data_IF_596313598720
#
_entry.id   IF_596313598720
#
_cell.length_a   1.000
_cell.length_b   1.000
_cell.length_c   1.000
_cell.angle_alpha   90.00
_cell.angle_beta   90.00
_cell.angle_gamma   90.00
#
_symmetry.space_group_name_H-M   'P 1'
#
loop_
_entity.id
_entity.type
_entity.pdbx_description
1 polymer ?
#
# COMPACT_ATOMS: atom_id res chain seq x y z
N UNK A 1 17.44 19.76 29.55
CA UNK A 1 16.14 19.62 29.13
C UNK A 1 16.66 18.46 27.98
N UNK A 2 16.19 16.93 28.60
CA UNK A 2 16.18 16.17 27.49
C UNK A 2 15.19 15.76 26.57
N UNK A 3 15.20 15.99 25.42
CA UNK A 3 14.29 16.36 24.63
C UNK A 3 13.77 14.70 24.37
N UNK A 4 12.41 14.06 25.22
CA UNK A 4 11.84 12.62 25.40
C UNK A 4 11.71 12.49 24.10
N UNK A 5 12.29 11.32 23.23
CA UNK A 5 12.33 10.88 22.02
C UNK A 5 10.73 10.67 21.65
N UNK A 6 10.16 11.30 20.70
CA UNK A 6 8.71 11.18 20.34
C UNK A 6 8.81 9.57 19.63
N UNK A 7 8.60 8.55 20.46
CA UNK A 7 8.24 7.29 19.71
C UNK A 7 7.59 7.63 18.53
N UNK A 8 8.33 6.79 17.02
CA UNK A 8 8.23 6.88 15.89
C UNK A 8 7.75 5.28 15.78
N UNK A 9 6.09 5.22 15.54
CA UNK A 9 5.22 4.02 15.17
C UNK A 9 5.17 4.06 14.10
N UNK A 10 5.29 2.50 13.43
CA UNK A 10 4.68 2.21 12.18
C UNK A 10 3.65 1.01 12.25
N UNK A 11 2.39 1.55 11.42
CA UNK A 11 1.01 0.74 11.91
C UNK A 11 1.07 0.87 10.19
N UNK A 12 0.51 -0.30 10.24
CA UNK A 12 -0.24 -1.19 8.73
C UNK A 12 -1.97 -1.26 9.50
N UNK A 13 -2.58 -0.67 8.26
CA UNK A 13 -4.05 -0.74 8.49
C UNK A 13 -5.10 -1.56 7.72
N UNK A 14 -5.09 -2.80 7.69
CA UNK A 14 -6.30 -3.59 6.99
C UNK A 14 -7.39 -3.62 7.48
N UNK A 15 -8.19 -4.13 6.49
CA UNK A 15 -9.41 -4.54 6.76
C UNK A 15 -10.11 -5.15 8.26
N UNK A 16 -9.19 -6.07 8.49
CA UNK A 16 -9.36 -7.18 9.26
C UNK A 16 -8.04 -7.32 10.25
N UNK A 17 -7.36 -6.19 10.28
CA UNK A 17 -5.73 -6.78 10.67
C UNK A 17 -5.20 -5.39 10.82
N UNK A 18 -4.48 -4.92 12.37
CA UNK A 18 -3.98 -3.96 12.53
C UNK A 18 -2.44 -4.16 13.12
N UNK A 19 -1.30 -3.58 12.76
CA UNK A 19 -0.33 -4.35 12.67
C UNK A 19 0.86 -2.71 13.24
N UNK A 20 1.20 -2.90 14.44
CA UNK A 20 2.04 -2.22 15.34
C UNK A 20 3.49 -2.02 15.51
N UNK A 21 3.98 -1.63 14.73
CA UNK A 21 6.10 -1.76 14.95
C UNK A 21 6.25 -0.25 15.38
N UNK A 22 7.54 -0.70 16.14
CA UNK A 22 8.21 0.72 16.82
C UNK A 22 9.55 1.13 16.15
N UNK A 23 9.70 1.82 15.52
CA UNK A 23 10.82 1.99 14.22
C UNK A 23 12.43 2.18 15.36
N UNK A 24 12.25 2.61 15.83
CA UNK A 24 13.42 2.60 17.21
C UNK A 24 14.15 1.61 17.62
N UNK A 25 13.38 0.66 17.86
CA UNK A 25 13.53 -1.36 17.92
C UNK A 25 14.20 -1.38 16.89
N UNK A 26 13.63 -1.60 15.87
CA UNK A 26 14.28 -1.86 14.00
C UNK A 26 15.30 -1.42 14.62
N UNK A 27 16.12 -0.11 14.59
CA UNK A 27 17.22 0.42 14.24
C UNK A 27 18.09 0.21 15.29
N UNK A 28 17.69 -0.34 16.54
CA UNK A 28 18.75 -1.13 17.61
C UNK A 28 19.05 -2.80 17.41
N UNK A 29 18.62 -3.40 16.35
CA UNK A 29 18.38 -4.61 16.22
C UNK A 29 17.88 -5.87 17.09
N UNK A 30 17.14 -5.03 18.48
CA UNK A 30 16.79 -5.51 18.95
C UNK A 30 15.21 -6.55 19.00
N UNK A 31 15.10 -7.29 17.63
CA UNK A 31 14.08 -7.61 16.86
C UNK A 31 12.99 -6.91 16.48
N UNK A 32 12.45 -7.71 15.23
CA UNK A 32 11.27 -6.71 14.85
C UNK A 32 10.23 -7.58 15.34
N UNK A 33 10.11 -7.04 16.78
CA UNK A 33 8.60 -7.94 17.36
C UNK A 33 7.77 -6.64 17.00
N UNK A 34 6.48 -6.71 16.33
CA UNK A 34 5.78 -5.79 15.75
C UNK A 34 4.02 -6.78 16.98
N UNK A 35 3.28 -5.57 17.35
CA UNK A 35 1.77 -5.84 17.69
C UNK A 35 1.14 -6.33 16.85
N UNK A 36 0.51 -7.26 16.62
CA UNK A 36 -0.42 -8.15 15.29
C UNK A 36 -1.92 -8.18 15.88
N UNK A 37 -2.31 -7.73 15.83
CA UNK A 37 -4.25 -7.77 16.34
C UNK A 37 -4.74 -8.19 14.87
N UNK A 38 -5.62 -9.38 15.40
CA UNK A 38 -6.32 -9.58 14.63
C UNK A 38 -7.95 -9.05 14.41
N UNK A 39 -8.51 -8.70 13.82
CA UNK A 39 -9.69 -7.92 13.73
C UNK A 39 -11.03 -8.70 13.35
N UNK A 40 -12.16 -8.67 13.84
CA UNK A 40 -13.48 -8.82 13.41
C UNK A 40 -13.63 -8.06 11.91
N UNK A 41 -14.30 -8.07 10.61
CA UNK A 41 -14.83 -7.65 9.97
C UNK A 41 -15.51 -6.63 10.38
N UNK A 42 -15.67 -5.84 9.62
CA UNK A 42 -16.89 -4.66 9.97
C UNK A 42 -18.07 -5.04 9.51
N UNK A 43 -18.90 -4.58 10.01
CA UNK A 43 -20.36 -4.41 10.11
C UNK A 43 -20.79 -4.79 8.47
N UNK A 44 -21.21 -4.45 7.70
CA UNK A 44 -22.08 -5.00 6.65
C UNK A 44 -22.56 -3.37 5.98
N UNK A 45 -22.99 -2.33 7.19
CA UNK A 45 -23.25 -0.86 6.41
C UNK A 45 -22.04 -0.05 7.43
N UNK A 46 -20.92 -0.50 7.64
CA UNK A 46 -19.95 0.10 8.51
C UNK A 46 -18.88 0.40 7.37
N UNK A 47 -17.59 1.24 7.47
CA UNK A 47 -16.14 1.46 6.28
C UNK A 47 -15.67 0.34 7.33
N UNK A 48 -15.28 -0.03 6.21
CA UNK A 48 -14.27 -1.73 5.97
C UNK A 48 -12.83 -1.40 6.91
N UNK A 49 -12.21 0.34 7.33
CA UNK A 49 -11.47 0.37 8.01
C UNK A 49 -11.84 0.78 9.62
N UNK A 50 -13.03 0.76 10.11
CA UNK A 50 -13.45 1.36 11.35
C UNK A 50 -13.28 0.35 12.23
N UNK A 51 -12.83 -0.96 12.19
CA UNK A 51 -12.64 -1.60 13.45
C UNK A 51 -10.89 -1.25 13.57
N UNK A 52 -10.07 -1.61 11.96
CA UNK A 52 -8.99 -1.50 12.41
C UNK A 52 -8.21 0.05 13.46
N UNK A 53 -9.26 1.36 12.79
CA UNK A 53 -8.93 2.46 13.30
C UNK A 53 -9.35 2.37 15.07
N UNK A 54 -10.81 1.76 15.55
CA UNK A 54 -11.31 1.55 16.66
C UNK A 54 -9.96 1.02 17.47
N UNK A 55 -9.10 -0.30 17.04
CA UNK A 55 -8.47 -0.73 17.85
C UNK A 55 -7.03 0.20 17.97
N UNK A 56 -6.86 0.84 17.27
CA UNK A 56 -5.44 2.08 17.06
C UNK A 56 -5.62 2.58 18.23
N UNK A 57 -6.79 3.35 18.30
CA UNK A 57 -7.54 3.68 19.17
C UNK A 57 -6.91 3.31 21.02
N UNK A 58 -7.68 2.57 20.67
CA UNK A 58 -8.06 1.64 22.17
C UNK A 58 -6.24 1.36 22.14
N UNK A 59 -5.40 0.71 21.69
CA UNK A 59 -3.23 0.53 21.51
C UNK A 59 -3.22 1.90 22.41
N UNK A 60 -3.65 2.63 21.75
CA UNK A 60 -3.09 4.00 22.07
C UNK A 60 -3.30 4.18 23.28
N UNK A 61 -4.40 4.38 24.07
CA UNK A 61 -4.65 4.67 25.33
C UNK A 61 -3.95 3.72 26.41
N UNK A 62 -4.73 2.37 25.83
CA UNK A 62 -4.17 1.38 27.08
C UNK A 62 -2.20 1.18 27.31
N UNK A 63 -1.36 2.19 26.12
CA UNK A 63 -0.34 2.04 26.18
C UNK A 63 0.46 3.43 27.02
N UNK A 64 -0.87 4.45 27.15
CA UNK A 64 -0.77 5.63 27.51
C UNK A 64 0.81 6.91 27.15
N UNK A 65 0.68 6.43 25.85
CA UNK A 65 1.76 6.97 25.25
C UNK A 65 1.64 8.64 24.47
N UNK A 66 2.87 9.20 25.02
CA UNK A 66 2.88 10.60 25.21
C UNK A 66 3.29 11.19 23.65
N UNK A 67 2.98 11.84 23.06
CA UNK A 67 3.29 12.77 21.72
C UNK A 67 4.15 11.79 20.53
N UNK A 68 3.55 10.49 20.22
CA UNK A 68 3.64 9.34 19.09
C UNK A 68 3.75 9.89 18.00
N UNK A 69 4.51 9.93 17.40
CA UNK A 69 4.25 9.93 15.70
C UNK A 69 4.02 8.44 15.13
N UNK A 70 2.63 8.87 14.31
CA UNK A 70 2.88 8.11 13.30
C UNK A 70 2.63 7.63 12.30
N UNK A 71 3.30 6.40 11.45
CA UNK A 71 3.46 6.54 9.61
C UNK A 71 2.31 4.86 9.40
N UNK A 72 1.56 5.65 8.81
CA UNK A 72 0.37 4.42 8.63
C UNK A 72 0.09 4.42 6.79
N UNK A 73 0.64 2.66 6.84
CA UNK A 73 0.62 2.01 5.59
C UNK A 73 -1.21 1.67 5.58
N UNK A 74 -1.33 2.26 4.45
CA UNK A 74 -3.07 1.55 4.36
C UNK A 74 -2.68 0.17 3.45
N UNK A 75 -3.30 -0.67 3.28
CA UNK A 75 -3.47 -1.96 2.68
C UNK A 75 -4.10 -1.59 1.35
N UNK A 76 -3.96 -1.81 0.23
CA UNK A 76 -4.63 -2.46 -1.04
C UNK A 76 -5.91 -2.51 -1.52
N UNK A 77 -6.59 -2.79 -0.12
CA UNK A 77 -7.93 -3.22 0.14
C UNK A 77 -8.69 -1.90 0.48
N UNK A 78 -8.11 -0.49 1.26
CA UNK A 78 -8.46 0.44 1.36
C UNK A 78 -8.44 1.52 0.53
N UNK A 79 -7.60 1.22 -0.53
CA UNK A 79 -7.27 2.53 -1.56
C UNK A 79 -7.72 1.63 -3.02
N UNK A 80 -7.85 3.03 -3.69
CA UNK A 80 -8.46 2.77 -5.09
C UNK A 80 -7.31 3.40 -6.02
N UNK A 81 -6.89 2.46 -6.97
CA UNK A 81 -5.79 2.84 -7.53
C UNK A 81 -6.34 3.42 -9.19
N UNK A 82 -5.44 4.12 -9.85
CA UNK A 82 -5.75 4.01 -11.14
C UNK A 82 -4.66 4.88 -12.28
N UNK A 83 -4.23 4.01 -13.02
CA UNK A 83 -3.84 4.62 -14.08
C UNK A 83 -4.15 5.41 -15.15
N UNK A 84 -3.59 6.83 -15.61
CA UNK A 84 -4.57 7.98 -15.86
C UNK A 84 -3.64 8.18 -17.48
N UNK A 85 -3.87 8.47 -18.27
CA UNK A 85 -3.29 9.12 -19.20
C UNK A 85 -3.27 10.59 -18.95
N UNK A 86 -1.86 10.63 -19.66
CA UNK A 86 -1.19 11.70 -19.26
C UNK A 86 -1.91 12.66 -20.77
N UNK A 87 -2.28 14.12 -20.21
CA UNK A 87 -2.73 14.97 -21.04
C UNK A 87 -1.87 16.33 -20.67
N UNK A 88 -1.82 16.90 -22.32
CA UNK A 88 -0.60 17.82 -22.13
C UNK A 88 -1.38 19.26 -22.63
N UNK A 89 -2.34 19.26 -22.09
CA UNK A 89 -3.43 20.45 -22.22
C UNK A 89 -3.76 20.56 -20.56
N UNK A 90 -3.76 19.58 -19.91
CA UNK A 90 -3.88 20.03 -18.41
C UNK A 90 -2.55 20.55 -17.77
N UNK A 91 -1.82 21.92 -18.16
CA UNK A 91 -0.84 22.58 -17.24
C UNK A 91 -0.86 23.30 -16.19
N UNK A 92 -2.25 23.58 -15.40
CA UNK A 92 -2.66 24.34 -14.47
C UNK A 92 -2.56 23.02 -13.54
N UNK A 93 -1.67 23.05 -12.29
CA UNK A 93 -2.11 21.87 -11.09
C UNK A 93 -3.38 21.43 -10.66
N UNK A 94 -4.29 22.54 -10.33
CA UNK A 94 -5.98 22.92 -9.95
C UNK A 94 -6.88 21.56 -11.30
N UNK A 95 -6.85 21.92 -12.04
CA UNK A 95 -7.03 20.97 -13.65
C UNK A 95 -6.70 19.67 -13.51
N UNK A 96 -5.55 19.75 -13.13
CA UNK A 96 -5.26 18.15 -13.35
C UNK A 96 -5.93 17.65 -12.10
N UNK A 97 -6.31 18.26 -10.95
CA UNK A 97 -6.77 17.76 -9.59
C UNK A 97 -8.11 17.18 -10.38
N UNK A 98 -9.25 18.30 -10.92
CA UNK A 98 -10.32 17.98 -11.30
C UNK A 98 -10.47 16.96 -12.42
N UNK A 99 -9.74 16.90 -13.20
CA UNK A 99 -8.91 16.13 -14.26
C UNK A 99 -9.17 14.59 -13.66
N UNK A 100 -8.13 13.85 -12.38
CA UNK A 100 -8.10 13.13 -11.58
C UNK A 100 -9.51 12.60 -11.09
N UNK A 101 -10.05 13.76 -10.13
CA UNK A 101 -10.91 13.06 -9.39
C UNK A 101 -12.09 13.21 -10.01
N UNK A 102 -12.71 14.06 -11.43
CA UNK A 102 -13.61 13.25 -12.56
C UNK A 102 -13.07 11.96 -13.06
N UNK A 103 -12.34 11.52 -13.18
CA UNK A 103 -12.00 10.23 -13.84
C UNK A 103 -12.07 9.16 -12.47
N UNK A 104 -11.83 9.37 -11.24
CA UNK A 104 -12.54 8.06 -10.14
C UNK A 104 -13.77 8.26 -10.38
N UNK A 105 -14.29 9.53 -10.03
CA UNK A 105 -16.15 9.54 -10.35
C UNK A 105 -16.66 8.75 -11.23
N UNK A 106 -15.96 8.64 -12.75
CA UNK A 106 -16.23 8.32 -13.81
C UNK A 106 -16.42 6.79 -13.72
N UNK A 107 -15.48 5.99 -13.01
CA UNK A 107 -15.09 4.94 -12.71
C UNK A 107 -15.59 4.18 -11.61
N UNK A 108 -15.73 5.19 -10.50
CA UNK A 108 -16.39 4.14 -9.53
C UNK A 108 -17.76 5.30 -8.83
N UNK A 109 -18.52 5.70 -9.82
CA UNK A 109 -19.40 6.52 -9.22
C UNK A 109 -19.48 7.62 -8.37
N UNK A 110 -20.38 7.81 -7.72
CA UNK A 110 -20.64 9.45 -6.67
C UNK A 110 -20.24 9.18 -5.54
N UNK A 111 -19.52 7.45 -5.00
CA UNK A 111 -18.89 7.39 -3.74
C UNK A 111 -17.62 7.82 -4.10
N UNK A 112 -17.06 8.02 -5.07
CA UNK A 112 -15.83 8.83 -5.36
C UNK A 112 -15.77 10.10 -4.43
N UNK A 113 -16.80 11.07 -4.46
CA UNK A 113 -16.79 12.51 -3.94
C UNK A 113 -16.69 12.56 -2.60
N UNK A 114 -16.84 11.56 -1.61
CA UNK A 114 -16.73 11.02 -0.37
C UNK A 114 -14.59 10.67 -0.42
N UNK A 115 -14.37 10.60 -1.54
CA UNK A 115 -12.78 10.22 -1.09
C UNK A 115 -11.45 11.59 -1.58
N UNK A 116 -10.30 10.83 -0.47
CA UNK A 116 -9.06 11.67 -1.29
C UNK A 116 -8.24 11.70 -2.00
N UNK A 117 -8.27 12.27 -3.45
CA UNK A 117 -7.68 11.93 -4.42
C UNK A 117 -5.96 12.61 -4.65
N UNK A 118 -4.92 11.56 -4.57
CA UNK A 118 -3.85 11.99 -4.85
C UNK A 118 -3.23 11.23 -6.31
N UNK A 119 -1.97 11.91 -6.96
CA UNK A 119 -1.61 11.31 -7.80
C UNK A 119 0.31 11.75 -7.79
N UNK A 120 0.58 11.27 -8.68
CA UNK A 120 2.24 11.70 -8.75
C UNK A 120 2.43 12.62 -9.40
N UNK A 121 3.44 13.75 -9.65
CA UNK A 121 3.83 14.43 -10.53
C UNK A 121 3.69 14.36 -12.07
N UNK A 122 2.92 14.07 -12.71
CA UNK A 122 2.87 14.60 -13.99
C UNK A 122 4.27 15.08 -14.91
N UNK A 123 4.26 13.84 -15.71
CA UNK A 123 5.59 13.76 -16.23
C UNK A 123 5.24 13.90 -17.83
N UNK A 124 5.67 14.49 -19.07
CA UNK A 124 5.40 14.71 -20.34
C UNK A 124 5.19 13.16 -20.97
N UNK A 125 4.20 12.89 -21.75
CA UNK A 125 3.93 11.61 -22.28
C UNK A 125 3.86 10.53 -21.56
N UNK A 126 3.89 10.79 -19.94
CA UNK A 126 4.11 9.28 -19.08
C UNK A 126 2.76 9.09 -18.17
N UNK A 127 2.53 8.04 -18.44
CA UNK A 127 0.76 7.49 -17.35
C UNK A 127 0.88 8.34 -16.29
N UNK A 128 -0.17 8.37 -15.29
CA UNK A 128 0.02 9.60 -14.16
C UNK A 128 -0.75 8.31 -13.22
N UNK A 129 0.25 7.65 -12.29
CA UNK A 129 -0.37 7.18 -11.40
C UNK A 129 -1.06 8.09 -10.60
N UNK A 130 -2.21 7.51 -9.85
CA UNK A 130 -3.25 8.23 -9.21
C UNK A 130 -4.02 7.07 -7.95
N UNK A 131 -4.11 7.80 -7.12
CA UNK A 131 -5.26 6.63 -5.85
C UNK A 131 -5.57 7.19 -5.24
N UNK A 132 -6.62 6.87 -4.61
CA UNK A 132 -8.06 7.44 -3.33
C UNK A 132 -8.16 6.67 -2.34
N UNK A 133 -8.70 7.49 -1.30
CA UNK A 133 -7.96 6.71 0.39
C UNK A 133 -10.08 7.79 0.51
N UNK A 134 -10.81 7.10 1.15
CA UNK A 134 -11.59 7.47 2.21
C UNK A 134 -11.36 8.45 2.87
N UNK A 135 -11.72 9.54 2.58
CA UNK A 135 -12.02 11.33 3.44
C UNK A 135 -12.12 11.10 4.80
N UNK A 136 -13.49 9.86 5.06
CA UNK A 136 -13.17 10.28 6.76
C UNK A 136 -12.33 9.52 7.27
N UNK A 137 -11.82 7.37 6.57
CA UNK A 137 -10.37 7.54 7.14
C UNK A 137 -9.80 8.41 8.00
N UNK A 138 -9.27 9.49 6.59
CA UNK A 138 -7.96 10.71 7.23
C UNK A 138 -8.33 11.09 8.00
N UNK A 139 -10.05 11.92 8.27
CA UNK A 139 -10.54 12.58 8.92
C UNK A 139 -10.18 12.23 10.68
N UNK A 140 -10.63 10.40 10.50
CA UNK A 140 -10.41 9.41 12.08
C UNK A 140 -9.11 8.98 12.42
N UNK A 141 -8.50 9.22 10.98
CA UNK A 141 -6.34 9.03 12.08
C UNK A 141 -6.23 10.43 12.18
N UNK A 142 -6.81 11.41 11.67
CA UNK A 142 -6.41 12.83 12.57
C UNK A 142 -6.38 12.96 13.74
N UNK A 143 -8.12 12.50 13.61
CA UNK A 143 -8.58 12.70 14.93
C UNK A 143 -8.01 11.99 16.16
N UNK A 144 -7.00 11.01 16.24
CA UNK A 144 -6.03 10.36 17.14
C UNK A 144 -5.13 11.40 17.51
N UNK A 145 -4.80 12.56 17.17
CA UNK A 145 -4.65 13.53 17.71
C UNK A 145 -4.67 14.03 18.90
N UNK A 146 -5.82 13.67 19.79
CA UNK A 146 -6.68 13.64 20.85
C UNK A 146 -5.90 13.29 22.22
N UNK A 147 -5.47 11.84 21.66
CA UNK A 147 -4.96 10.33 22.17
C UNK A 147 -3.40 11.06 22.51
N UNK A 148 -2.86 11.55 23.89
CA UNK A 148 -1.41 11.74 24.33
C UNK A 148 -0.81 12.82 23.55
N UNK A 149 -1.58 13.29 22.57
CA UNK A 149 -1.11 14.26 21.77
C UNK A 149 -0.28 13.77 20.47
N UNK A 150 -0.77 12.11 20.45
CA UNK A 150 -0.10 11.91 19.39
C UNK A 150 -0.59 12.67 17.76
N UNK A 151 0.92 12.12 16.58
CA UNK A 151 0.54 13.72 15.19
C UNK A 151 0.52 11.75 14.50
N UNK A 152 -0.11 11.74 13.59
CA UNK A 152 0.05 11.59 11.79
C UNK A 152 0.89 12.10 11.22
N UNK A 153 2.12 11.40 11.03
CA UNK A 153 3.04 12.35 10.56
C UNK A 153 2.88 11.93 9.11
N UNK A 154 2.80 10.49 8.12
CA UNK A 154 2.21 10.24 6.73
C UNK A 154 1.27 9.29 7.41
N UNK A 155 0.49 9.58 5.75
CA UNK A 155 -0.53 8.15 5.45
C UNK A 155 0.04 7.90 4.15
N UNK A 156 0.57 6.62 3.76
CA UNK A 156 0.69 5.79 2.86
C UNK A 156 0.30 4.23 2.43
N UNK A 157 0.25 4.31 0.66
CA UNK A 157 -0.42 3.30 0.75
C UNK A 157 0.33 2.45 0.89
N UNK A 158 0.61 1.16 0.74
CA UNK A 158 1.67 -0.02 1.45
C UNK A 158 1.98 -0.66 -0.19
N UNK A 159 1.57 -0.38 -1.55
CA UNK A 159 2.30 -0.65 -2.67
C UNK A 159 2.92 0.30 -2.99
N UNK A 160 2.42 2.27 -2.82
CA UNK A 160 4.06 3.09 -3.40
C UNK A 160 5.26 2.85 -2.23
N UNK A 161 4.82 2.39 -0.74
CA UNK A 161 5.84 2.54 -0.15
C UNK A 161 6.99 1.26 -0.52
N UNK A 162 6.27 0.29 -1.01
CA UNK A 162 6.74 -1.10 -0.92
C UNK A 162 7.76 -0.76 -2.23
N UNK A 163 7.11 -0.73 -3.50
CA UNK A 163 7.57 0.09 -4.76
C UNK A 163 8.73 1.36 -4.49
N UNK A 164 8.43 1.99 -3.71
CA UNK A 164 9.91 3.59 -3.47
C UNK A 164 10.89 2.94 -2.51
N UNK A 165 10.73 1.43 -1.81
CA UNK A 165 12.07 1.01 -1.72
C UNK A 165 12.53 -0.25 -2.28
N UNK A 166 12.08 -0.48 -3.47
CA UNK A 166 12.67 -1.21 -4.76
C UNK A 166 12.60 -1.14 -5.32
N UNK A 167 11.86 0.25 -6.03
CA UNK A 167 12.66 0.71 -7.35
C UNK A 167 13.83 0.66 -7.74
N UNK A 168 14.72 0.78 -6.72
CA UNK A 168 16.39 0.41 -7.36
C UNK A 168 16.31 -1.02 -8.28
N UNK A 169 15.62 -1.87 -7.42
CA UNK A 169 15.99 -3.27 -7.56
C UNK A 169 15.43 -3.67 -8.96
N UNK A 170 14.54 -3.04 -9.57
CA UNK A 170 13.96 -3.64 -10.88
C UNK A 170 14.90 -2.85 -11.96
N UNK A 171 15.55 -2.24 -12.19
CA UNK A 171 16.20 -1.21 -13.08
C UNK A 171 15.39 -0.61 -13.87
N UNK A 172 15.98 -0.26 -15.33
CA UNK A 172 14.97 -0.08 -16.03
C UNK A 172 14.65 -1.11 -17.01
N UNK A 173 14.47 -2.16 -16.79
CA UNK A 173 13.71 -2.77 -18.14
C UNK A 173 12.53 -2.90 -17.96
N UNK A 174 11.67 -3.79 -18.35
CA UNK A 174 10.50 -3.94 -18.50
C UNK A 174 10.41 -5.52 -17.25
N UNK A 175 9.39 -4.88 -16.13
CA UNK A 175 8.97 -5.74 -15.12
C UNK A 175 7.79 -5.91 -14.56
N UNK A 176 7.12 -6.69 -13.84
CA UNK A 176 6.26 -6.79 -13.07
C UNK A 176 6.57 -6.54 -11.78
N UNK A 177 5.69 -5.61 -11.04
CA UNK A 177 6.30 -5.50 -9.68
C UNK A 177 4.94 -5.72 -8.80
N UNK A 178 4.85 -6.58 -8.12
CA UNK A 178 3.40 -6.70 -6.89
C UNK A 178 3.93 -7.21 -5.83
N UNK A 179 2.58 -6.57 -5.00
CA UNK A 179 2.61 -6.40 -3.58
C UNK A 179 1.60 -7.19 -2.85
N UNK A 180 1.96 -8.42 -2.45
CA UNK A 180 0.41 -9.81 -1.99
C UNK A 180 0.45 -9.72 -0.51
N UNK A 181 -0.70 -9.36 -0.18
CA UNK A 181 -1.42 -8.89 1.02
C UNK A 181 -2.30 -9.86 1.55
N UNK A 182 -2.60 -9.59 2.96
CA UNK A 182 -3.76 -11.17 3.18
C UNK A 182 -5.02 -10.81 1.99
N UNK A 183 -5.39 -11.75 1.53
CA UNK A 183 -6.36 -11.70 0.59
C UNK A 183 -6.77 -10.66 -0.47
N UNK A 184 -5.25 -10.20 -0.58
CA UNK A 184 -5.45 -9.73 -1.89
C UNK A 184 -3.98 -9.95 -2.92
N UNK A 185 -3.77 -9.39 -3.76
CA UNK A 185 -2.38 -8.71 -4.97
C UNK A 185 -2.66 -7.50 -5.60
N UNK A 186 -2.11 -7.24 -5.57
CA UNK A 186 -1.78 -5.51 -6.22
C UNK A 186 -0.50 -5.77 -7.52
N UNK A 187 -0.83 -5.44 -8.66
CA UNK A 187 -0.10 -5.85 -9.62
C UNK A 187 0.30 -4.45 -10.59
N UNK A 188 1.20 -4.69 -10.92
CA UNK A 188 1.63 -3.10 -12.01
C UNK A 188 2.79 -3.92 -13.05
N UNK A 189 2.71 -3.23 -14.36
CA UNK A 189 3.49 -3.61 -15.49
C UNK A 189 4.33 -2.50 -15.18
N UNK A 190 6.05 -2.29 -15.12
CA UNK A 190 6.93 -1.36 -15.62
C UNK A 190 7.16 -1.65 -16.87
N UNK A 191 7.09 -0.82 -18.05
CA UNK A 191 8.56 -0.81 -19.14
C UNK A 191 9.22 0.79 -19.15
N UNK A 192 10.60 0.08 -18.83
CA UNK A 192 11.26 0.94 -19.30
C UNK A 192 10.90 2.03 -18.07
N UNK A 193 10.80 1.76 -17.17
CA UNK A 193 10.92 2.78 -15.47
C UNK A 193 9.20 3.23 -15.37
N UNK A 194 8.70 3.05 -16.76
CA UNK A 194 7.26 3.88 -16.80
C UNK A 194 6.52 3.02 -16.34
N UNK A 195 5.17 3.13 -15.50
CA UNK A 195 4.14 2.09 -15.23
C UNK A 195 3.18 2.12 -16.66
N UNK A 196 3.15 0.94 -17.10
CA UNK A 196 1.97 0.52 -18.15
C UNK A 196 0.50 0.06 -17.72
N UNK A 197 0.62 -0.65 -16.61
CA UNK A 197 -0.97 -0.67 -15.70
C UNK A 197 -0.58 -1.20 -14.56
N UNK A 198 -1.65 -0.74 -13.51
CA UNK A 198 -1.84 -1.27 -12.55
C UNK A 198 -3.45 -1.52 -12.17
N UNK A 199 -3.36 -2.93 -11.38
CA UNK A 199 -4.30 -3.51 -11.11
C UNK A 199 -4.26 -4.30 -9.82
N UNK A 200 -5.91 -4.01 -8.83
CA UNK A 200 -5.69 -5.10 -8.13
C UNK A 200 -6.65 -6.19 -8.16
N UNK A 201 -6.50 -7.06 -7.29
CA UNK A 201 -7.15 -8.46 -7.19
C UNK A 201 -7.87 -8.42 -5.74
N UNK A 202 -8.98 -9.34 -5.33
CA UNK A 202 -9.39 -9.42 -4.14
C UNK A 202 -9.25 -11.33 -4.04
N UNK A 203 -8.88 -11.95 -3.61
CA UNK A 203 -8.91 -13.11 -3.16
C UNK A 203 -10.49 -13.87 -2.42
N UNK A 204 -11.05 -14.21 -2.77
CA UNK A 204 -12.48 -15.24 -2.05
C UNK A 204 -12.33 -15.57 -0.46
N UNK A 205 -11.22 -16.51 -0.47
CA UNK A 205 -10.60 -17.00 0.59
C UNK A 205 -9.27 -16.55 0.93
N UNK A 206 -8.60 -15.96 2.01
CA UNK A 206 -7.29 -15.41 2.72
C UNK A 206 -6.52 -17.23 2.54
N UNK A 207 -5.71 -17.26 1.78
CA UNK A 207 -4.33 -18.39 1.46
C UNK A 207 -3.32 -17.53 1.32
N UNK A 208 -2.07 -18.30 1.71
CA UNK A 208 -0.95 -17.86 1.85
C UNK A 208 -0.58 -17.91 0.18
N UNK A 209 -1.27 -18.56 -0.66
CA UNK A 209 -1.01 -19.11 -2.21
C UNK A 209 -1.92 -18.60 -2.90
N UNK A 210 -2.40 -18.46 -2.29
CA UNK A 210 -4.36 -17.70 -3.43
C UNK A 210 -3.41 -16.82 -4.40
N UNK A 211 -2.63 -16.11 -4.40
CA UNK A 211 -2.28 -15.00 -4.85
C UNK A 211 -1.64 -15.68 -6.37
N UNK A 212 -1.28 -17.25 -6.50
CA UNK A 212 -0.96 -17.77 -7.77
C UNK A 212 -2.06 -18.13 -8.76
N UNK A 213 -3.63 -18.10 -7.85
CA UNK A 213 -4.30 -17.83 -9.00
C UNK A 213 -4.90 -16.40 -9.76
N UNK A 214 -4.63 -15.45 -8.78
CA UNK A 214 -4.88 -14.04 -9.08
C UNK A 214 -3.69 -13.64 -10.37
N UNK A 215 -2.13 -13.85 -10.16
CA UNK A 215 -1.29 -13.60 -10.97
C UNK A 215 -1.79 -13.61 -12.52
N UNK A 216 -1.66 -14.82 -13.34
CA UNK A 216 -1.94 -14.59 -14.13
C UNK A 216 -3.03 -14.36 -15.08
N UNK A 217 -4.23 -13.88 -14.08
CA UNK A 217 -5.64 -13.18 -14.50
C UNK A 217 -5.01 -11.72 -14.87
N UNK A 218 -4.48 -10.98 -13.85
CA UNK A 218 -4.00 -9.47 -13.56
C UNK A 218 -2.96 -9.24 -14.81
N UNK A 219 -2.03 -10.28 -14.93
CA UNK A 219 -1.14 -10.28 -16.15
C UNK A 219 -2.32 -9.99 -17.58
N UNK A 220 -2.93 -10.97 -17.73
CA UNK A 220 -3.48 -10.93 -19.21
C UNK A 220 -4.31 -9.35 -18.97
N UNK A 221 -5.04 -9.37 -17.62
CA UNK A 221 -5.71 -7.48 -17.89
C UNK A 221 -4.94 -6.69 -18.19
N UNK A 222 -4.13 -6.34 -17.39
CA UNK A 222 -3.04 -5.38 -17.80
C UNK A 222 -2.48 -5.17 -19.12
N UNK A 223 -2.00 -6.65 -19.47
CA UNK A 223 -1.57 -6.53 -20.87
C UNK A 223 -2.28 -6.55 -22.24
N UNK A 224 -3.88 -7.05 -22.29
CA UNK A 224 -4.87 -6.16 -23.00
C UNK A 224 -5.07 -4.75 -23.22
N UNK A 225 -5.45 -3.84 -21.92
CA UNK A 225 -5.20 -2.96 -21.33
C UNK A 225 -4.28 -2.12 -21.71
N UNK A 226 -3.06 -2.35 -21.51
CA UNK A 226 -2.12 -1.31 -22.21
C UNK A 226 -1.53 -1.48 -23.37
N UNK A 227 -2.08 -2.46 -23.83
CA UNK A 227 -1.89 -2.68 -25.43
C UNK A 227 -0.21 -3.44 -25.98
N UNK A 228 0.60 -3.46 -24.82
CA UNK A 228 2.14 -3.38 -24.70
C UNK A 228 1.78 -5.34 -24.88
N UNK A 229 2.55 -5.37 -26.55
CA UNK A 229 3.46 -6.91 -26.53
C UNK A 229 4.62 -7.03 -25.89
N UNK A 230 5.41 -7.33 -24.97
CA UNK A 230 6.36 -7.72 -24.07
C UNK A 230 6.72 -9.28 -24.20
N UNK A 231 7.99 -9.35 -25.15
CA UNK A 231 8.68 -10.76 -25.36
C UNK A 231 9.58 -10.80 -25.46
N UNK A 232 10.67 -11.54 -24.41
CA UNK A 232 10.23 -12.69 -23.68
C UNK A 232 9.26 -12.24 -22.21
N UNK A 233 8.40 -13.18 -21.84
CA UNK A 233 7.65 -12.55 -20.60
C UNK A 233 8.67 -11.80 -19.48
N UNK A 234 7.97 -10.69 -18.79
CA UNK A 234 9.11 -9.56 -18.36
C UNK A 234 9.47 -10.88 -16.50
N UNK A 235 10.50 -10.72 -15.83
CA UNK A 235 10.30 -11.05 -14.51
C UNK A 235 9.74 -10.31 -13.39
N UNK A 236 9.18 -11.12 -12.66
CA UNK A 236 7.95 -10.70 -11.92
C UNK A 236 8.43 -10.56 -10.29
N UNK A 237 8.26 -9.61 -10.03
CA UNK A 237 9.31 -8.86 -8.66
C UNK A 237 8.12 -8.98 -7.57
N UNK A 238 8.00 -9.79 -6.47
CA UNK A 238 6.78 -9.85 -5.68
C UNK A 238 7.55 -9.24 -4.43
N UNK A 239 6.40 -8.99 -3.25
CA UNK A 239 6.98 -8.23 -2.27
C UNK A 239 6.23 -8.52 -1.03
N UNK A 240 5.86 -8.88 0.25
CA UNK A 240 4.69 -8.91 0.96
C UNK A 240 4.54 -10.27 1.59
N UNK A 241 3.47 -10.90 1.86
CA UNK A 241 2.85 -11.83 2.15
C UNK A 241 3.13 -13.13 1.45
N UNK A 242 3.89 -14.25 2.13
CA UNK A 242 3.46 -15.33 1.18
C UNK A 242 4.95 -16.07 0.40
N UNK A 243 5.95 -15.25 0.49
CA UNK A 243 7.18 -15.73 0.73
C UNK A 243 8.15 -16.49 0.91
N UNK A 244 8.37 -18.04 1.07
CA UNK A 244 8.68 -18.81 2.01
C UNK A 244 10.14 -17.84 2.22
N UNK A 245 10.69 -18.26 3.46
CA UNK A 245 11.83 -17.84 3.76
C UNK A 245 12.99 -18.71 2.94
N UNK A 246 13.62 -17.90 2.22
CA UNK A 246 15.01 -19.26 1.88
C UNK A 246 15.04 -19.33 0.38
N UNK A 247 13.62 -19.01 -0.25
CA UNK A 247 13.58 -19.57 -1.86
C UNK A 247 13.52 -18.22 -2.61
N UNK A 248 14.19 -17.16 -2.77
CA UNK A 248 14.02 -16.00 -3.81
C UNK A 248 13.82 -16.23 -5.50
N UNK A 249 13.58 -17.29 -5.82
CA UNK A 249 12.94 -17.70 -7.16
C UNK A 249 12.24 -19.11 -7.05
N UNK A 250 11.13 -18.59 -7.53
CA UNK A 250 10.05 -20.05 -7.39
C UNK A 250 9.16 -19.39 -9.01
N UNK A 251 9.62 -20.65 -10.29
CA UNK A 251 8.92 -20.57 -11.34
C UNK A 251 8.59 -19.07 -12.08
N UNK A 252 9.59 -18.32 -12.24
CA UNK A 252 10.08 -17.14 -13.04
C UNK A 252 9.90 -16.01 -12.10
N UNK A 253 9.05 -15.88 -10.66
CA UNK A 253 9.07 -14.97 -9.93
C UNK A 253 10.39 -14.78 -8.95
N UNK A 254 10.09 -13.44 -8.53
CA UNK A 254 11.51 -13.24 -8.09
C UNK A 254 11.22 -12.33 -6.46
N UNK A 255 11.03 -12.91 -5.35
CA UNK A 255 11.28 -12.77 -4.39
C UNK A 255 11.75 -11.50 -3.67
N UNK A 256 11.38 -10.65 -3.36
CA UNK A 256 12.09 -9.14 -2.85
C UNK A 256 11.78 -9.04 -1.39
N UNK A 257 13.21 -9.19 -0.58
CA UNK A 257 13.18 -9.38 0.87
C UNK A 257 14.38 -8.99 1.40
N UNK A 258 14.20 -8.10 2.46
CA UNK A 258 15.21 -7.86 3.35
C UNK A 258 16.38 -9.06 3.43
N UNK A 259 18.01 -8.55 3.67
CA UNK A 259 18.91 -9.27 4.07
C UNK A 259 18.55 -9.25 5.15
N UNK A 260 18.79 -10.56 5.79
CA UNK A 260 19.30 -10.95 7.46
C UNK A 260 18.00 -11.28 8.11
N UNK A 261 16.87 -12.16 7.32
CA UNK A 261 16.04 -12.04 8.48
C UNK A 261 14.88 -11.35 9.00
N UNK A 262 14.40 -10.64 8.26
CA UNK A 262 13.22 -9.38 8.40
C UNK A 262 12.50 -9.83 8.88
N UNK A 263 10.92 -9.18 8.89
CA UNK A 263 10.20 -9.61 9.61
C UNK A 263 9.27 -10.33 8.79
N UNK A 264 8.47 -11.55 9.41
CA UNK A 264 7.19 -12.46 8.18
C UNK A 264 6.12 -11.87 7.94
N UNK A 265 5.38 -12.30 6.73
CA UNK A 265 4.28 -12.16 7.08
C UNK A 265 3.53 -11.06 7.00
N UNK A 266 2.14 -10.48 7.68
CA UNK A 266 1.56 -9.47 7.49
C UNK A 266 2.42 -8.09 8.26
N UNK A 267 3.22 -9.00 9.20
CA UNK A 267 4.31 -7.71 10.08
C UNK A 267 5.16 -6.66 9.06
N UNK A 268 5.62 -7.50 7.73
CA UNK A 268 6.31 -6.66 6.73
C UNK A 268 5.53 -5.08 6.37
N UNK A 269 4.30 -5.19 6.24
CA UNK A 269 3.91 -3.87 6.12
C UNK A 269 3.50 -3.14 7.04
N UNK A 270 3.63 -3.25 8.43
CA UNK A 270 4.55 -1.83 9.44
C UNK A 270 5.97 -1.77 8.89
N UNK A 271 6.78 -2.08 7.93
CA UNK A 271 7.85 -1.75 8.42
C UNK A 271 8.46 -1.44 6.66
N UNK A 272 6.77 -1.45 6.29
CA UNK A 272 6.67 -0.75 4.63
C UNK A 272 7.88 -1.29 3.44
N UNK A 273 7.69 -2.51 3.62
CA UNK A 273 9.05 -3.46 3.15
C UNK A 273 8.18 -4.96 2.72
#
# INVERSE_FOLDING_TARGET
VLFADRPLLQVALLENCLVIGNAERQRNKAGHKADVLNLPMAAPQAPAWQPAVAALSGWLRERGLQRAQLRVFLSSQLVRWQLLEWQPQLTRPRELDAYVHLRFRATFGAVADGWRVVHTEPLPGRALPACAIDEALLAELQALGSIGHTKVASVVPYFSAAFDRWRGSLGHQTAWFGVIEPGSLTLGLLHRGVWQGLRSARHAQPSATGWRSLLPALQAQIRLASGIEVDPSPPVYLVGCGGVAGDRREAGVVWLAAEGGGPSGVERMAWGV
#
